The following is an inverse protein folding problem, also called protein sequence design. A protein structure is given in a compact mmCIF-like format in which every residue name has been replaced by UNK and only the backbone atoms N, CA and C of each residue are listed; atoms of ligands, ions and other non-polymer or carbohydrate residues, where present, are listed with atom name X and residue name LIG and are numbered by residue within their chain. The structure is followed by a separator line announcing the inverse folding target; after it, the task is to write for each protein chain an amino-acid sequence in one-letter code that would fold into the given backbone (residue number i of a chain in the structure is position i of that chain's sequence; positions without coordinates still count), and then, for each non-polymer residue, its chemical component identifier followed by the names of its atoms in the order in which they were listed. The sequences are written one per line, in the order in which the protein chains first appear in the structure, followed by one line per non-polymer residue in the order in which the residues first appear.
data_IF_769652330776
#
_entry.id   IF_769652330776
#
_cell.length_a   1.000
_cell.length_b   1.000
_cell.length_c   1.000
_cell.angle_alpha   90.00
_cell.angle_beta   90.00
_cell.angle_gamma   90.00
#
_symmetry.space_group_name_H-M   'P 1'
#
loop_
_entity.id
_entity.type
_entity.pdbx_description
1 polymer ?
#
# COMPACT_ATOMS: atom_id res chain seq x y z
N UNK A 1 -32.79 27.42 36.12
CA UNK A 1 -33.02 27.15 35.09
C UNK A 1 -32.65 25.98 34.66
N UNK A 2 -31.20 25.72 34.69
CA UNK A 2 -30.64 24.03 34.34
C UNK A 2 -30.96 23.22 35.33
N UNK A 3 -31.32 23.47 36.39
CA UNK A 3 -31.89 22.22 37.24
C UNK A 3 -33.29 21.58 37.12
N UNK A 4 -34.30 23.00 36.61
CA UNK A 4 -35.19 22.25 35.99
C UNK A 4 -35.42 21.27 34.87
N UNK A 5 -34.76 21.27 34.17
CA UNK A 5 -34.07 20.56 32.67
C UNK A 5 -33.55 19.23 33.08
N UNK A 6 -32.41 19.24 33.82
CA UNK A 6 -32.02 18.15 34.70
C UNK A 6 -33.45 16.73 35.37
N UNK A 7 -34.27 18.01 36.06
CA UNK A 7 -35.05 16.94 36.80
C UNK A 7 -36.28 16.89 35.55
N UNK A 8 -36.21 17.37 35.15
CA UNK A 8 -37.10 16.55 33.33
C UNK A 8 -36.65 15.29 32.92
N UNK A 9 -35.78 15.69 32.75
CA UNK A 9 -34.84 14.22 31.88
C UNK A 9 -34.22 13.31 32.79
N UNK A 10 -34.63 12.80 34.19
CA UNK A 10 -34.40 11.58 34.68
C UNK A 10 -35.81 11.30 35.60
N UNK A 11 -36.11 10.16 35.61
CA UNK A 11 -37.43 9.09 36.08
C UNK A 11 -36.76 9.68 38.11
N UNK A 12 -38.00 9.03 38.84
CA UNK A 12 -38.39 9.15 39.81
C UNK A 12 -37.09 8.80 40.57
N UNK A 13 -36.42 7.23 39.37
CA UNK A 13 -35.28 6.98 40.36
C UNK A 13 -33.83 7.04 39.62
N UNK A 14 -33.66 8.68 39.64
CA UNK A 14 -32.39 9.44 39.00
C UNK A 14 -32.12 8.60 37.73
N UNK A 15 -32.64 7.61 36.83
CA UNK A 15 -32.15 7.09 35.42
C UNK A 15 -33.30 8.38 34.09
N UNK A 16 -31.87 8.09 33.19
CA UNK A 16 -32.02 8.92 31.83
C UNK A 16 -33.62 8.42 31.24
N UNK A 17 -34.07 9.22 31.01
CA UNK A 17 -35.66 9.25 30.43
C UNK A 17 -35.41 8.68 28.75
N UNK A 18 -36.30 8.25 28.52
CA UNK A 18 -36.48 7.67 26.68
C UNK A 18 -35.16 8.59 25.34
N UNK A 19 -35.52 9.37 25.69
CA UNK A 19 -34.47 10.19 24.80
C UNK A 19 -33.10 10.44 25.19
N UNK A 20 -32.45 10.49 26.38
CA UNK A 20 -31.05 10.66 26.79
C UNK A 20 -30.65 9.08 27.18
N UNK A 21 -31.81 8.08 26.83
CA UNK A 21 -31.01 6.63 27.07
C UNK A 21 -31.00 6.30 25.29
N UNK A 22 -31.76 6.52 24.48
CA UNK A 22 -31.62 6.56 23.08
C UNK A 22 -30.22 7.48 22.84
N UNK A 23 -29.97 8.64 23.03
CA UNK A 23 -28.69 8.60 23.00
C UNK A 23 -27.38 8.01 22.88
N UNK A 24 -28.02 7.61 24.62
CA UNK A 24 -26.84 6.39 25.12
C UNK A 24 -26.76 5.74 24.45
N UNK A 25 -27.84 4.93 23.87
CA UNK A 25 -27.53 3.36 23.36
C UNK A 25 -26.95 3.94 21.98
N UNK A 26 -27.25 4.65 21.81
CA UNK A 26 -26.63 5.44 19.93
C UNK A 26 -25.27 5.61 20.46
N UNK A 27 -24.80 6.66 21.29
CA UNK A 27 -23.60 6.60 21.58
C UNK A 27 -22.56 5.20 21.73
N UNK A 28 -22.93 4.09 22.45
CA UNK A 28 -22.62 3.41 22.83
C UNK A 28 -22.80 2.39 21.52
N UNK A 29 -23.52 2.15 20.79
CA UNK A 29 -23.64 1.57 19.50
C UNK A 29 -22.85 1.93 18.69
N UNK A 30 -22.27 3.46 18.46
CA UNK A 30 -21.21 4.02 17.72
C UNK A 30 -19.87 4.01 18.26
N UNK A 31 -19.86 3.51 19.79
CA UNK A 31 -18.36 3.07 19.97
C UNK A 31 -18.25 1.86 20.17
N UNK A 32 -18.72 1.24 19.87
CA UNK A 32 -18.79 -0.59 19.67
C UNK A 32 -18.51 -0.55 17.71
N UNK A 33 -19.37 0.10 16.72
CA UNK A 33 -19.19 0.14 15.45
C UNK A 33 -17.73 0.83 15.07
N UNK A 34 -16.95 1.79 15.90
CA UNK A 34 -15.77 1.99 15.69
C UNK A 34 -14.45 1.68 16.47
N UNK A 35 -15.17 0.66 17.60
CA UNK A 35 -14.22 -0.55 18.16
C UNK A 35 -14.20 -1.53 17.43
N UNK A 36 -15.36 -1.76 16.62
CA UNK A 36 -15.35 -3.10 15.79
C UNK A 36 -14.33 -2.39 14.22
N UNK A 37 -14.95 -1.69 13.96
CA UNK A 37 -14.05 -1.11 12.74
C UNK A 37 -12.53 -1.17 12.89
N UNK A 38 -12.05 -0.75 14.14
CA UNK A 38 -10.78 -0.47 14.32
C UNK A 38 -10.28 -1.76 14.00
N UNK A 39 -10.60 -2.77 14.86
CA UNK A 39 -10.25 -4.24 15.15
C UNK A 39 -9.94 -4.42 13.73
N UNK A 40 -11.35 -4.63 13.04
CA UNK A 40 -11.42 -5.36 11.65
C UNK A 40 -9.85 -4.66 10.79
N UNK A 41 -9.61 -3.37 10.54
CA UNK A 41 -8.87 -3.11 9.91
C UNK A 41 -7.09 -3.36 10.57
N UNK A 42 -6.88 -3.51 11.74
CA UNK A 42 -5.66 -4.46 12.55
C UNK A 42 -5.76 -5.18 12.03
N UNK A 43 -6.68 -6.56 11.93
CA UNK A 43 -6.75 -7.70 11.17
C UNK A 43 -6.50 -7.77 9.93
N UNK A 44 -7.07 -6.90 9.17
CA UNK A 44 -6.68 -6.56 7.97
C UNK A 44 -5.18 -6.29 7.24
N UNK A 45 -4.32 -5.55 8.42
CA UNK A 45 -3.45 -5.22 7.63
C UNK A 45 -2.21 -5.98 7.94
N UNK A 46 -2.41 -6.66 9.51
CA UNK A 46 -2.18 -7.97 9.39
C UNK A 46 -1.87 -8.95 8.86
N UNK A 47 -2.82 -8.98 7.84
CA UNK A 47 -2.93 -9.93 6.89
C UNK A 47 -2.43 -9.96 5.51
N UNK A 48 -2.37 -8.14 5.62
CA UNK A 48 -1.74 -8.03 3.98
C UNK A 48 -0.17 -8.22 4.33
N UNK A 49 0.56 -7.62 5.46
CA UNK A 49 1.56 -7.76 5.92
C UNK A 49 1.92 -9.38 5.82
N UNK A 50 1.53 -10.33 6.21
CA UNK A 50 1.68 -12.00 6.14
C UNK A 50 1.59 -12.38 4.33
N UNK A 51 0.67 -12.07 4.18
CA UNK A 51 0.30 -12.64 2.75
C UNK A 51 1.35 -11.58 2.02
N UNK A 52 1.76 -10.69 2.18
CA UNK A 52 2.98 -9.29 1.27
C UNK A 52 4.28 -10.16 1.55
N UNK A 53 4.45 -10.62 2.86
CA UNK A 53 5.87 -11.44 2.92
C UNK A 53 6.00 -12.79 2.25
N UNK A 54 4.96 -13.46 2.46
CA UNK A 54 4.66 -14.63 1.17
C UNK A 54 5.22 -14.67 0.17
N UNK A 55 4.16 -13.27 0.16
CA UNK A 55 4.29 -13.22 -1.59
C UNK A 55 5.66 -12.74 -2.44
N UNK A 56 6.71 -11.86 -1.32
CA UNK A 56 8.20 -11.58 -1.20
C UNK A 56 9.05 -12.75 -1.67
N UNK A 57 8.89 -13.60 -0.59
CA UNK A 57 9.23 -15.19 -0.52
C UNK A 57 9.29 -16.20 -2.00
N UNK A 58 7.65 -16.45 -2.24
CA UNK A 58 7.40 -16.87 -3.53
C UNK A 58 8.15 -16.07 -4.78
N UNK A 59 8.11 -14.52 -4.79
CA UNK A 59 8.70 -14.26 -6.00
C UNK A 59 10.28 -14.64 -5.86
N UNK A 60 10.89 -14.50 -4.75
CA UNK A 60 12.52 -14.64 -4.73
C UNK A 60 12.53 -15.74 -5.10
N UNK A 61 12.29 -16.87 -4.68
CA UNK A 61 12.14 -18.37 -5.13
C UNK A 61 12.11 -18.52 -6.67
N UNK A 62 10.86 -18.10 -6.89
CA UNK A 62 10.72 -18.17 -8.53
C UNK A 62 11.91 -17.55 -9.39
N UNK A 63 12.09 -16.04 -8.94
CA UNK A 63 13.74 -15.64 -9.45
C UNK A 63 14.59 -16.27 -8.94
N UNK A 64 14.98 -17.33 -8.26
CA UNK A 64 16.32 -17.96 -7.97
C UNK A 64 16.24 -19.15 -8.80
N UNK A 65 15.29 -19.05 -9.30
CA UNK A 65 15.73 -20.80 -10.68
C UNK A 65 16.00 -19.85 -12.07
N UNK A 66 15.32 -19.52 -12.87
CA UNK A 66 15.94 -18.92 -13.96
C UNK A 66 17.28 -17.68 -14.03
N UNK A 67 17.41 -17.35 -12.79
CA UNK A 67 18.72 -16.29 -12.70
C UNK A 67 19.90 -16.97 -12.21
N UNK A 68 19.60 -18.37 -11.81
CA UNK A 68 20.70 -19.21 -11.45
C UNK A 68 21.39 -18.52 -10.23
N UNK A 69 20.88 -17.80 -9.48
CA UNK A 69 21.82 -16.92 -8.36
C UNK A 69 20.78 -16.74 -7.30
N UNK A 70 21.49 -16.65 -5.99
CA UNK A 70 20.84 -15.86 -5.06
C UNK A 70 20.66 -14.72 -4.72
N UNK A 71 21.80 -13.71 -5.08
CA UNK A 71 22.08 -12.49 -5.30
C UNK A 71 21.35 -11.82 -6.73
N UNK A 72 20.85 -12.03 -7.27
CA UNK A 72 20.43 -11.24 -8.06
C UNK A 72 18.84 -11.03 -7.80
N UNK A 73 17.86 -12.32 -7.79
CA UNK A 73 16.65 -11.76 -7.11
C UNK A 73 16.71 -10.59 -5.85
N UNK A 74 17.85 -11.05 -4.86
CA UNK A 74 17.39 -9.93 -3.83
C UNK A 74 17.99 -8.37 -4.08
N UNK A 75 18.64 -8.03 -5.42
CA UNK A 75 19.03 -7.23 -6.27
C UNK A 75 17.93 -6.72 -6.83
N UNK A 76 16.82 -7.14 -7.31
CA UNK A 76 15.55 -6.60 -7.71
C UNK A 76 14.42 -6.91 -7.10
N UNK A 77 14.36 -7.22 -5.63
CA UNK A 77 13.65 -7.11 -4.82
C UNK A 77 13.61 -6.22 -3.40
N UNK A 78 15.22 -5.46 -3.80
CA UNK A 78 15.61 -4.37 -3.18
C UNK A 78 15.23 -2.91 -3.74
N UNK A 79 14.45 -3.15 -4.82
CA UNK A 79 13.73 -1.71 -5.66
C UNK A 79 12.51 -1.68 -4.75
N UNK A 80 12.10 -2.59 -4.01
CA UNK A 80 10.25 -2.55 -3.54
C UNK A 80 10.67 -1.72 -2.40
N UNK A 81 11.68 -1.31 -1.51
CA UNK A 81 11.27 -0.28 -0.45
C UNK A 81 11.81 1.29 -1.22
N UNK A 82 12.51 1.08 -2.35
CA UNK A 82 12.03 2.75 -3.26
C UNK A 82 11.09 2.87 -3.84
N UNK A 83 10.34 2.06 -4.06
CA UNK A 83 8.74 2.07 -4.61
C UNK A 83 7.80 2.71 -3.40
N UNK A 84 7.96 2.33 -1.96
CA UNK A 84 7.22 2.58 -0.98
C UNK A 84 7.74 4.02 -0.19
N UNK A 85 9.23 4.30 -0.76
CA UNK A 85 9.61 6.02 -0.18
C UNK A 85 8.56 6.39 -1.31
N UNK A 86 8.44 6.11 -2.30
CA UNK A 86 7.73 7.09 -3.27
C UNK A 86 6.34 7.39 -3.15
N UNK A 87 5.54 5.98 -2.71
CA UNK A 87 4.07 5.85 -2.23
C UNK A 87 4.51 6.72 -0.70
N UNK A 88 4.86 6.84 0.35
CA UNK A 88 5.07 7.76 1.52
C UNK A 88 4.91 9.34 0.93
N UNK A 89 5.94 9.78 0.16
CA UNK A 89 6.17 10.53 -0.42
C UNK A 89 4.73 11.72 -1.01
N UNK A 90 4.42 10.58 -1.70
CA UNK A 90 3.30 10.94 -2.54
C UNK A 90 2.21 11.09 -1.51
N UNK A 91 1.78 10.56 -0.18
CA UNK A 91 0.70 10.74 0.77
C UNK A 91 1.12 12.12 1.77
N UNK A 92 2.75 12.27 1.56
CA UNK A 92 3.16 13.35 2.29
C UNK A 92 2.24 14.81 1.42
N UNK A 93 2.82 14.53 0.31
CA UNK A 93 2.45 15.64 -0.40
C UNK A 93 1.10 16.26 -0.63
N UNK A 94 0.35 15.06 -0.88
CA UNK A 94 -1.26 15.28 -0.86
C UNK A 94 -2.13 15.39 0.30
N UNK A 95 -1.57 15.32 1.38
CA UNK A 95 -1.84 15.82 2.88
C UNK A 95 -2.69 14.63 2.78
N UNK A 96 -2.52 13.47 2.45
CA UNK A 96 -3.68 12.28 2.57
C UNK A 96 -3.19 11.56 3.57
N UNK A 97 -4.34 10.53 4.52
CA UNK A 97 -3.58 9.71 5.27
C UNK A 97 -3.58 8.24 4.49
N UNK A 98 -2.55 7.52 5.19
CA UNK A 98 -2.64 6.85 4.71
C UNK A 98 -3.43 5.50 5.06
N UNK A 99 -4.10 4.64 4.33
CA UNK A 99 -5.45 3.71 4.53
C UNK A 99 -5.26 2.19 3.94
N UNK A 100 -6.02 1.34 4.10
CA UNK A 100 -5.65 0.20 4.16
C UNK A 100 -5.92 0.11 2.52
N UNK A 101 -6.57 0.52 1.63
CA UNK A 101 -6.40 0.95 0.20
C UNK A 101 -5.55 1.16 -0.22
N UNK A 102 -4.38 2.32 0.26
CA UNK A 102 -3.19 2.65 -0.14
C UNK A 102 -2.16 1.86 0.07
N UNK A 103 -2.14 0.97 1.16
CA UNK A 103 -1.36 -0.34 1.25
C UNK A 103 -1.53 -1.29 0.54
N UNK A 104 -2.75 -1.73 -0.03
CA UNK A 104 -3.18 -2.51 -1.25
C UNK A 104 -2.39 -2.11 -2.42
N UNK A 105 -2.36 -0.55 -2.49
CA UNK A 105 -1.49 0.56 -3.73
C UNK A 105 -0.21 -0.12 -3.94
N UNK A 106 0.25 -0.17 -2.57
CA UNK A 106 1.91 -0.09 -2.32
C UNK A 106 2.23 -1.66 -2.66
N UNK A 107 1.39 -2.81 -2.02
CA UNK A 107 1.64 -4.15 -2.63
C UNK A 107 1.74 -4.41 -4.51
N UNK A 108 0.31 -3.52 -4.99
CA UNK A 108 0.34 -3.68 -6.68
C UNK A 108 1.84 -3.06 -6.91
N UNK A 109 2.19 -1.81 -6.33
CA UNK A 109 3.53 -1.16 -6.95
C UNK A 109 4.38 -2.07 -7.59
N UNK A 110 4.41 -2.71 -6.08
CA UNK A 110 5.66 -3.57 -5.36
C UNK A 110 5.90 -4.66 -6.44
N UNK A 111 4.80 -5.30 -7.47
CA UNK A 111 4.91 -6.34 -8.43
C UNK A 111 5.05 -5.90 -9.71
N UNK A 112 5.26 -4.36 -9.92
CA UNK A 112 5.14 -3.83 -11.41
C UNK A 112 6.86 -3.39 -10.77
N UNK A 113 7.22 -3.07 -9.85
CA UNK A 113 8.80 -2.53 -9.68
C UNK A 113 9.59 -3.53 -9.87
N UNK A 114 9.33 -4.52 -9.31
CA UNK A 114 10.06 -6.16 -9.39
C UNK A 114 10.12 -6.23 -11.04
N UNK A 115 8.81 -6.39 -11.41
CA UNK A 115 9.11 -6.83 -13.22
C UNK A 115 9.54 -6.05 -13.83
N UNK A 116 9.73 -4.85 -13.70
CA UNK A 116 10.63 -4.00 -14.45
C UNK A 116 12.18 -3.88 -14.50
N UNK A 117 12.28 -4.40 -13.23
CA UNK A 117 13.46 -4.78 -12.38
C UNK A 117 13.97 -5.93 -12.75
N UNK A 118 13.30 -6.86 -13.05
CA UNK A 118 13.68 -8.30 -13.20
C UNK A 118 14.15 -8.14 -15.39
N UNK A 119 13.41 -7.62 -15.49
CA UNK A 119 13.34 -7.41 -17.44
C UNK A 119 14.93 -6.45 -17.23
N UNK A 120 15.11 -5.45 -16.46
CA UNK A 120 16.63 -4.88 -16.98
C UNK A 120 17.50 -5.68 -16.09
N UNK A 121 17.63 -6.66 -14.96
CA UNK A 121 18.72 -7.37 -14.84
C UNK A 121 18.85 -8.63 -15.96
N UNK A 122 17.63 -9.34 -16.48
CA UNK A 122 17.90 -10.50 -17.58
C UNK A 122 18.50 -9.55 -18.56
N UNK A 123 18.34 -8.09 -19.35
CA UNK A 123 19.03 -7.74 -19.97
C UNK A 123 20.34 -7.63 -20.00
N UNK A 124 20.87 -7.07 -18.86
CA UNK A 124 21.95 -6.69 -18.29
C UNK A 124 22.99 -8.18 -18.55
N UNK A 125 22.31 -9.40 -18.17
CA UNK A 125 22.65 -10.67 -17.77
C UNK A 125 23.41 -11.45 -19.16
N UNK A 126 22.08 -10.84 -20.30
CA UNK A 126 22.58 -11.31 -21.36
C UNK A 126 23.62 -10.54 -22.84
N UNK A 127 23.76 -9.24 -22.26
CA UNK A 127 25.08 -8.42 -22.82
C UNK A 127 26.12 -9.12 -21.76
N UNK A 128 26.16 -9.51 -20.65
CA UNK A 128 27.36 -10.08 -20.04
C UNK A 128 27.71 -11.47 -20.99
N UNK A 129 27.17 -12.02 -21.05
CA UNK A 129 26.80 -13.31 -21.89
C UNK A 129 27.76 -13.39 -23.13
N UNK A 130 27.41 -12.33 -23.96
CA UNK A 130 27.99 -11.45 -25.19
C UNK A 130 29.50 -10.95 -25.16
N UNK A 131 29.88 -10.82 -23.70
CA UNK A 131 31.19 -10.32 -23.93
C UNK A 131 31.15 -8.71 -23.10
N UNK A 132 30.32 -8.34 -23.53
CA UNK A 132 30.00 -6.79 -23.14
C UNK A 132 30.77 -6.46 -21.80
N UNK A 133 30.91 -4.94 -22.10
CA UNK A 133 31.17 -4.99 -20.31
C UNK A 133 30.73 -4.41 -19.39
N UNK A 134 30.17 -4.32 -18.15
CA UNK A 134 29.35 -4.20 -17.12
C UNK A 134 28.86 -3.01 -17.31
N UNK A 135 29.50 -1.89 -17.45
CA UNK A 135 28.84 -0.65 -17.80
C UNK A 135 28.35 -0.39 -19.06
N UNK A 136 28.75 -0.88 -20.05
CA UNK A 136 28.05 -0.88 -21.50
C UNK A 136 26.60 -1.80 -21.33
N UNK A 137 26.70 -3.16 -21.08
CA UNK A 137 25.82 -3.93 -20.26
C UNK A 137 24.05 -2.82 -20.19
N UNK A 138 24.76 -2.43 -18.88
CA UNK A 138 23.94 -1.92 -18.19
C UNK A 138 22.86 -0.20 -19.03
N UNK A 139 24.17 0.59 -19.71
CA UNK A 139 23.80 1.78 -20.13
C UNK A 139 22.70 0.92 -21.44
N UNK A 140 22.76 0.21 -22.14
CA UNK A 140 22.01 -0.25 -23.19
C UNK A 140 20.95 -0.80 -22.56
N UNK A 141 20.73 -1.68 -21.75
CA UNK A 141 19.69 -1.86 -20.84
C UNK A 141 18.84 -0.89 -20.41
N UNK A 142 19.39 0.24 -19.73
CA UNK A 142 18.84 1.42 -19.66
C UNK A 142 18.08 2.41 -20.46
N UNK A 143 19.07 2.41 -21.78
CA UNK A 143 18.43 2.85 -22.73
C UNK A 143 17.40 2.15 -23.62
N UNK A 144 17.23 1.11 -23.89
CA UNK A 144 16.45 -0.01 -24.18
C UNK A 144 15.07 0.10 -23.49
N UNK A 145 15.29 0.19 -22.00
CA UNK A 145 13.87 -0.21 -21.19
C UNK A 145 13.51 1.33 -20.72
N UNK A 146 14.14 2.47 -20.95
CA UNK A 146 13.72 3.75 -20.59
C UNK A 146 12.50 4.34 -21.24
N UNK A 147 11.89 3.69 -22.52
CA UNK A 147 10.43 4.43 -23.22
C UNK A 147 9.52 3.52 -22.76
N UNK A 148 9.44 2.36 -22.50
CA UNK A 148 8.48 1.28 -21.80
C UNK A 148 8.38 1.52 -20.57
N UNK A 149 9.29 1.69 -19.64
CA UNK A 149 9.03 2.19 -18.25
C UNK A 149 8.28 3.43 -17.81
N UNK A 150 8.47 4.32 -18.64
CA UNK A 150 8.09 6.00 -19.00
C UNK A 150 6.87 5.80 -19.00
N UNK A 151 6.64 5.22 -20.16
CA UNK A 151 4.92 5.22 -20.91
C UNK A 151 4.48 4.41 -19.61
N UNK A 152 4.97 3.63 -19.49
CA UNK A 152 3.70 2.61 -18.58
C UNK A 152 3.86 3.52 -17.27
N UNK A 153 4.64 4.17 -16.61
CA UNK A 153 4.06 5.16 -15.24
C UNK A 153 2.79 6.07 -16.30
N UNK A 154 3.59 6.79 -17.01
CA UNK A 154 2.90 7.85 -17.24
C UNK A 154 1.14 7.28 -17.44
N UNK A 155 1.42 6.29 -18.23
CA UNK A 155 -0.55 5.81 -18.71
C UNK A 155 -1.18 5.49 -17.58
N UNK A 156 -0.02 4.44 -16.61
CA UNK A 156 -0.73 4.29 -15.22
C UNK A 156 -0.97 5.82 -14.29
N UNK A 157 -0.34 6.56 -13.96
CA UNK A 157 -0.13 8.27 -13.10
C UNK A 157 -1.48 8.75 -14.16
N UNK A 158 -1.75 9.10 -15.22
CA UNK A 158 -2.73 9.62 -16.28
C UNK A 158 -4.14 8.87 -15.98
N UNK A 159 -4.11 7.73 -15.87
CA UNK A 159 -5.53 6.25 -15.92
C UNK A 159 -5.91 7.10 -14.10
N UNK A 160 -4.96 6.97 -13.52
CA UNK A 160 -5.54 6.66 -12.36
C UNK A 160 -5.85 8.26 -11.35
N UNK A 161 -5.44 9.64 -11.95
CA UNK A 161 -5.25 10.67 -11.67
C UNK A 161 -6.75 11.82 -11.73
N UNK A 162 -7.67 11.02 -12.38
CA UNK A 162 -9.21 11.31 -12.10
C UNK A 162 -9.44 11.03 -10.98
N UNK A 163 -9.11 10.15 -10.32
CA UNK A 163 -9.77 9.46 -9.08
C UNK A 163 -9.43 10.59 -7.81
N UNK A 164 -8.12 11.35 -8.25
CA UNK A 164 -7.69 12.51 -7.15
C UNK A 164 -7.97 13.80 -7.66
N UNK A 165 -9.09 13.68 -8.21
CA UNK A 165 -9.55 14.95 -8.11
C UNK A 165 -11.46 14.70 -7.91
N UNK A 166 -11.95 13.49 -7.60
CA UNK A 166 -13.20 13.41 -7.28
C UNK A 166 -13.75 12.86 -6.29
N UNK A 167 -12.89 13.92 -5.41
CA UNK A 167 -13.01 13.74 -3.89
C UNK A 167 -13.60 15.02 -3.72
#
# INVERSE_FOLDING_TARGET
TSSMILSSMLNQEGQPIGKLQNIMNDSNGINFALAGEAAEQAEQLQDIFVKFGIAIFTIFVLLAIPLQSYFKPLIILSAIPFGMVGAILGHLMLFQPMSVLSLLGVVALSGVVVNDSLLLVVFVNRAKEKGDSTLKAVMDAVRSRFRPVVLTSLTTFLGIAPLLFNQ
#
